data_IF_748972428207
#
_entry.id   IF_748972428207
#
_cell.length_a   1.000
_cell.length_b   1.000
_cell.length_c   1.000
_cell.angle_alpha   90.00
_cell.angle_beta   90.00
_cell.angle_gamma   90.00
#
_symmetry.space_group_name_H-M   'P 1'
#
loop_
_entity.id
_entity.type
_entity.pdbx_description
1 polymer ?
#
# COMPACT_ATOMS: atom_id res chain seq x y z
N UNK A 1 16.82 -34.29 -10.76
CA UNK A 1 16.91 -33.44 -11.86
C UNK A 1 16.99 -31.98 -11.38
N UNK A 2 18.21 -31.16 -11.62
CA UNK A 2 18.53 -30.39 -11.78
C UNK A 2 17.26 -29.06 -12.60
N UNK A 3 16.44 -28.83 -11.95
CA UNK A 3 15.55 -27.59 -12.25
C UNK A 3 16.82 -26.55 -13.09
N UNK A 4 16.93 -25.73 -13.48
CA UNK A 4 17.65 -24.94 -14.52
C UNK A 4 17.05 -23.55 -14.16
N UNK A 5 17.77 -23.37 -12.92
CA UNK A 5 17.28 -21.57 -12.49
C UNK A 5 17.50 -20.48 -13.71
N UNK A 6 16.06 -20.13 -14.07
CA UNK A 6 16.33 -18.21 -14.59
C UNK A 6 16.38 -17.62 -13.84
N UNK A 7 17.47 -16.56 -13.73
CA UNK A 7 17.51 -15.86 -13.05
C UNK A 7 16.82 -14.34 -13.74
N UNK A 8 16.12 -13.09 -13.31
CA UNK A 8 15.74 -12.01 -14.15
C UNK A 8 16.47 -10.55 -13.16
N UNK A 9 17.36 -10.22 -13.80
CA UNK A 9 18.15 -9.01 -13.32
C UNK A 9 17.12 -7.58 -13.78
N UNK A 10 16.38 -7.07 -11.95
CA UNK A 10 15.80 -5.63 -12.41
C UNK A 10 16.94 -4.24 -12.25
N UNK A 11 17.37 -3.55 -13.22
CA UNK A 11 18.00 -2.34 -13.09
C UNK A 11 19.21 -2.48 -14.07
N UNK A 12 19.95 -1.07 -14.05
CA UNK A 12 21.03 -1.18 -14.79
C UNK A 12 22.50 -2.13 -14.87
N UNK A 13 23.19 -2.19 -15.77
CA UNK A 13 24.32 -3.24 -15.28
C UNK A 13 23.84 -4.69 -14.85
N UNK A 14 22.76 -5.28 -15.86
CA UNK A 14 22.47 -6.49 -16.00
C UNK A 14 24.22 -7.87 -15.66
N UNK A 15 24.38 -8.57 -14.52
CA UNK A 15 25.55 -9.40 -14.72
C UNK A 15 24.99 -10.58 -15.94
N UNK A 16 26.18 -11.55 -15.88
CA UNK A 16 26.48 -11.97 -16.87
C UNK A 16 25.65 -13.71 -16.93
N UNK A 17 25.20 -13.86 -15.54
CA UNK A 17 24.49 -14.73 -15.08
C UNK A 17 23.04 -14.76 -15.14
N UNK A 18 22.60 -13.64 -15.28
CA UNK A 18 20.78 -13.36 -15.12
C UNK A 18 20.50 -12.95 -16.52
N UNK A 19 19.05 -12.74 -17.04
CA UNK A 19 18.60 -12.16 -18.20
C UNK A 19 18.31 -10.90 -17.04
N UNK A 20 18.74 -10.07 -18.36
CA UNK A 20 17.85 -8.13 -18.33
C UNK A 20 16.08 -8.28 -18.15
N UNK A 21 15.95 -8.18 -17.41
CA UNK A 21 13.98 -7.74 -17.12
C UNK A 21 13.49 -6.81 -18.27
N UNK A 22 14.23 -5.78 -18.03
CA UNK A 22 13.74 -4.54 -19.29
C UNK A 22 13.69 -4.59 -20.52
N UNK A 23 14.74 -5.35 -21.11
CA UNK A 23 14.98 -5.83 -22.18
C UNK A 23 14.09 -7.10 -22.96
N UNK A 24 14.07 -8.20 -21.90
CA UNK A 24 13.04 -9.11 -22.04
C UNK A 24 11.54 -8.77 -21.97
N UNK A 25 11.19 -7.88 -21.50
CA UNK A 25 9.92 -7.32 -21.25
C UNK A 25 9.63 -6.55 -22.66
N UNK A 26 10.40 -6.26 -22.92
CA UNK A 26 9.91 -5.06 -24.27
C UNK A 26 9.98 -5.38 -25.45
N UNK A 27 10.32 -6.62 -25.48
CA UNK A 27 10.44 -7.86 -26.81
C UNK A 27 9.04 -8.68 -26.49
N UNK A 28 8.71 -8.59 -25.20
CA UNK A 28 7.06 -9.52 -24.78
C UNK A 28 5.96 -8.97 -26.18
N UNK A 29 5.12 -9.92 -25.94
CA UNK A 29 3.92 -9.63 -26.67
C UNK A 29 2.79 -9.50 -25.95
N UNK A 30 2.22 -8.65 -25.93
CA UNK A 30 1.27 -7.55 -25.17
C UNK A 30 -0.43 -8.38 -25.06
N UNK A 31 -0.16 -9.75 -25.09
CA UNK A 31 -1.27 -10.44 -24.97
C UNK A 31 -1.31 -11.40 -23.71
N UNK A 32 -2.44 -11.54 -23.45
CA UNK A 32 -2.53 -12.86 -22.33
C UNK A 32 -2.36 -14.01 -22.34
N UNK A 33 -1.49 -14.32 -21.28
CA UNK A 33 -0.64 -16.26 -21.77
C UNK A 33 -1.69 -16.83 -21.71
N UNK A 34 -2.77 -16.91 -21.19
CA UNK A 34 -4.18 -17.49 -21.29
C UNK A 34 -4.12 -18.69 -20.37
N UNK A 35 -3.24 -18.39 -19.38
CA UNK A 35 -3.05 -19.75 -18.07
C UNK A 35 -4.37 -19.61 -17.34
N UNK A 36 -5.19 -20.85 -17.05
CA UNK A 36 -5.81 -20.63 -16.49
C UNK A 36 -5.81 -20.55 -15.03
N UNK A 37 -6.38 -20.39 -14.02
CA UNK A 37 -6.57 -19.61 -12.74
C UNK A 37 -7.27 -20.11 -12.45
N UNK A 38 -7.11 -20.47 -10.80
CA UNK A 38 -8.70 -20.85 -9.92
C UNK A 38 -8.53 -20.23 -8.91
N UNK A 39 -8.86 -19.74 -7.85
CA UNK A 39 -9.44 -19.45 -6.36
C UNK A 39 -8.87 -20.02 -5.55
N UNK A 40 -8.77 -21.54 -5.64
CA UNK A 40 -7.68 -22.88 -5.10
C UNK A 40 -6.35 -22.61 -5.10
N UNK A 41 -5.47 -21.89 -6.54
CA UNK A 41 -4.13 -22.16 -6.63
C UNK A 41 -3.38 -20.85 -5.66
N UNK A 42 -2.05 -21.44 -5.95
CA UNK A 42 -0.96 -20.94 -4.98
C UNK A 42 -1.30 -19.43 -5.53
N UNK A 43 -1.20 -18.60 -4.55
CA UNK A 43 -1.05 -16.69 -5.44
C UNK A 43 0.43 -16.41 -4.79
N UNK A 44 0.73 -16.74 -3.55
CA UNK A 44 1.76 -15.72 -2.83
C UNK A 44 2.42 -16.34 -1.69
N UNK A 45 3.69 -16.28 -1.21
CA UNK A 45 4.42 -17.26 -0.13
C UNK A 45 4.92 -15.79 0.37
N UNK A 46 4.11 -15.42 1.66
CA UNK A 46 4.64 -14.20 2.98
C UNK A 46 5.49 -14.43 3.86
N UNK A 47 6.79 -14.30 4.25
CA UNK A 47 7.33 -14.46 5.35
C UNK A 47 7.36 -13.54 6.66
N UNK A 48 6.81 -14.16 7.66
CA UNK A 48 6.79 -13.52 9.25
C UNK A 48 8.15 -13.74 9.76
N UNK A 49 8.09 -12.41 10.55
CA UNK A 49 9.46 -12.66 11.42
C UNK A 49 9.75 -13.70 11.90
N UNK A 50 8.62 -14.29 12.76
CA UNK A 50 8.69 -15.77 13.56
C UNK A 50 9.37 -15.20 14.82
N UNK A 51 8.59 -15.57 15.92
CA UNK A 51 9.25 -15.63 17.17
C UNK A 51 10.24 -16.49 17.56
N UNK A 52 10.88 -16.94 16.57
CA UNK A 52 12.24 -18.53 16.62
C UNK A 52 12.94 -17.83 16.35
N UNK A 53 13.34 -16.37 15.82
CA UNK A 53 14.18 -15.76 14.66
C UNK A 53 14.46 -16.16 13.34
N UNK A 54 13.85 -17.13 12.76
CA UNK A 54 13.76 -17.59 11.52
C UNK A 54 12.55 -17.35 10.61
N UNK A 55 12.47 -16.47 9.68
CA UNK A 55 11.30 -15.99 9.18
C UNK A 55 10.72 -17.17 8.64
N UNK A 56 9.01 -17.29 9.14
CA UNK A 56 8.09 -18.46 8.48
C UNK A 56 7.39 -17.53 7.23
N UNK A 57 7.65 -19.15 6.30
CA UNK A 57 6.95 -18.86 4.87
C UNK A 57 5.61 -19.32 5.14
N UNK A 58 4.66 -18.42 4.61
CA UNK A 58 3.05 -18.32 4.86
C UNK A 58 2.45 -18.66 3.52
N UNK A 59 1.93 -19.91 2.92
CA UNK A 59 1.56 -19.68 1.32
C UNK A 59 -0.16 -19.02 1.64
N UNK A 60 -0.31 -18.72 0.56
CA UNK A 60 -1.37 -17.92 0.48
C UNK A 60 -2.41 -18.19 -0.86
N UNK A 61 -2.90 -18.97 -0.97
CA UNK A 61 -4.26 -19.14 -2.54
C UNK A 61 -4.53 -17.42 -3.02
N UNK A 62 -5.24 -17.80 -4.01
CA UNK A 62 -6.19 -16.60 -4.75
C UNK A 62 -7.29 -16.00 -3.73
N UNK A 63 -8.01 -17.31 -3.29
CA UNK A 63 -9.25 -16.61 -2.64
C UNK A 63 -8.89 -15.83 -1.21
N UNK A 64 -7.28 -16.60 -0.42
CA UNK A 64 -7.76 -15.36 0.59
C UNK A 64 -7.36 -14.32 0.82
N UNK A 65 -6.26 -14.30 -0.56
CA UNK A 65 -5.90 -12.84 -0.36
C UNK A 65 -6.98 -11.48 -0.87
N UNK A 66 -7.87 -12.38 -2.00
CA UNK A 66 -9.17 -11.87 -2.66
C UNK A 66 -10.01 -11.35 -1.06
N UNK A 67 -10.58 -12.12 -0.20
CA UNK A 67 -11.23 -12.22 0.75
C UNK A 67 -10.50 -10.84 1.60
N UNK A 68 -9.34 -11.11 1.85
CA UNK A 68 -8.66 -9.99 2.38
C UNK A 68 -8.85 -8.64 2.26
N UNK A 69 -8.86 -8.30 0.72
CA UNK A 69 -8.93 -7.38 0.30
C UNK A 69 -10.24 -6.85 0.15
N UNK A 70 -11.22 -7.89 0.15
CA UNK A 70 -12.35 -7.48 -0.06
C UNK A 70 -13.13 -7.24 1.56
N UNK A 71 -12.88 -7.57 2.80
CA UNK A 71 -12.71 -7.52 3.86
C UNK A 71 -12.14 -5.92 3.95
N UNK A 72 -11.35 -5.44 3.98
CA UNK A 72 -10.52 -3.74 4.20
C UNK A 72 -11.23 -2.82 3.00
N UNK A 73 -12.22 -3.01 2.32
CA UNK A 73 -12.90 -2.44 0.87
C UNK A 73 -14.36 -2.34 2.02
N UNK A 74 -14.93 -3.20 2.78
CA UNK A 74 -16.28 -2.98 3.26
C UNK A 74 -16.21 -2.37 4.05
N UNK A 75 -14.89 -2.72 5.44
CA UNK A 75 -14.61 -1.20 6.25
C UNK A 75 -14.65 -0.14 6.25
N UNK A 76 -13.67 0.18 4.79
CA UNK A 76 -13.55 1.62 4.67
C UNK A 76 -14.92 2.05 3.70
N UNK A 77 -16.04 1.06 3.42
CA UNK A 77 -16.95 1.59 2.44
C UNK A 77 -16.23 2.11 1.03
N UNK A 78 -15.29 1.31 0.71
CA UNK A 78 -14.41 1.89 -0.80
C UNK A 78 -15.44 1.78 -1.48
N UNK A 79 -15.66 2.66 -2.35
CA UNK A 79 -16.06 2.74 -3.91
C UNK A 79 -15.08 3.29 -5.49
N UNK A 80 -15.90 3.00 -5.93
CA UNK A 80 -15.12 2.93 -7.62
C UNK A 80 -14.55 4.82 -7.58
N UNK A 81 -15.28 5.74 -6.80
CA UNK A 81 -14.94 6.84 -6.66
C UNK A 81 -13.41 7.33 -5.79
N UNK A 82 -12.93 6.45 -5.00
CA UNK A 82 -12.46 6.96 -3.98
C UNK A 82 -10.89 6.82 -4.74
N UNK A 83 -10.30 7.23 -3.29
CA UNK A 83 -8.99 7.36 -4.45
C UNK A 83 -8.13 6.59 -3.17
N UNK A 84 -7.58 6.28 -2.93
CA UNK A 84 -6.34 5.32 -1.95
C UNK A 84 -4.82 5.79 -2.02
N UNK A 85 -4.60 6.24 -0.67
CA UNK A 85 -3.00 6.54 -0.59
C UNK A 85 -2.44 5.62 -0.68
N UNK A 86 -1.13 4.83 -0.58
CA UNK A 86 -0.88 3.24 -0.02
C UNK A 86 0.86 4.03 0.14
N UNK A 87 0.97 4.08 1.27
CA UNK A 87 2.01 4.68 1.54
C UNK A 87 3.71 3.70 2.11
N UNK A 88 2.90 2.54 2.36
CA UNK A 88 3.67 1.32 2.77
C UNK A 88 4.45 0.64 1.44
N UNK A 89 5.51 0.21 1.54
CA UNK A 89 6.17 -0.29 0.12
C UNK A 89 5.58 -1.62 0.13
N UNK A 90 5.25 -1.93 -1.43
CA UNK A 90 4.48 -3.16 -1.35
C UNK A 90 4.67 -4.50 -1.63
N UNK A 91 5.82 -4.74 -1.00
CA UNK A 91 6.49 -5.86 0.06
C UNK A 91 5.53 -6.43 1.85
N UNK A 92 5.29 -5.49 2.06
CA UNK A 92 4.42 -5.53 3.00
C UNK A 92 3.06 -5.96 2.59
N UNK A 93 2.46 -6.60 3.22
CA UNK A 93 1.18 -7.38 3.15
C UNK A 93 -0.62 -6.32 2.92
N UNK A 94 -0.24 -5.43 4.20
CA UNK A 94 -1.30 -4.94 4.46
C UNK A 94 -1.29 -3.47 2.75
N UNK A 95 0.15 -3.16 2.14
CA UNK A 95 0.14 -2.53 1.55
C UNK A 95 -0.57 -2.98 0.29
N UNK A 96 -0.61 -4.43 0.09
CA UNK A 96 -0.50 -5.15 -1.33
C UNK A 96 -2.12 -5.40 -1.60
N UNK A 97 -2.77 -5.33 -0.27
CA UNK A 97 -3.77 -5.45 0.45
C UNK A 97 -5.00 -4.76 -0.21
N UNK A 98 -4.54 -3.29 -0.12
CA UNK A 98 -5.31 -1.98 -0.24
C UNK A 98 -5.12 -1.62 -1.80
N UNK A 99 -3.75 -1.52 -1.62
CA UNK A 99 -3.92 -1.82 -3.96
C UNK A 99 -4.14 -2.64 -4.83
N UNK A 100 -4.30 -3.81 -3.98
CA UNK A 100 -5.75 -4.77 -5.06
C UNK A 100 -6.93 -4.65 -4.10
N UNK A 101 -7.21 -4.32 -3.20
CA UNK A 101 -8.70 -4.03 -3.20
C UNK A 101 -9.00 -2.69 -3.79
N UNK A 102 -7.70 -1.89 -4.19
CA UNK A 102 -8.35 -0.36 -5.36
C UNK A 102 -8.88 -0.87 -6.38
N UNK A 103 -8.01 -2.34 -6.90
CA UNK A 103 -8.31 -2.56 -8.27
C UNK A 103 -9.32 -3.15 -8.48
N UNK A 104 -9.94 -3.95 -7.24
CA UNK A 104 -11.43 -4.64 -7.09
C UNK A 104 -12.59 -3.47 -7.03
N UNK A 105 -12.32 -3.35 -6.72
CA UNK A 105 -13.79 -1.78 -6.69
C UNK A 105 -13.45 -0.68 -7.67
N UNK A 106 -12.98 -0.86 -8.44
CA UNK A 106 -12.10 -0.55 -9.57
C UNK A 106 -12.34 1.10 -9.35
N UNK A 107 -11.72 1.76 -7.79
CA UNK A 107 -10.78 2.17 -7.12
C UNK A 107 -9.46 3.20 -8.04
N UNK A 108 -9.47 3.90 -7.38
CA UNK A 108 -7.30 5.11 -8.24
C UNK A 108 -6.96 4.22 -6.97
N UNK A 109 -5.56 3.44 -6.86
CA UNK A 109 -4.66 3.74 -6.09
C UNK A 109 -3.41 4.56 -6.07
N UNK A 110 -3.13 5.69 -5.66
CA UNK A 110 -1.47 6.22 -5.45
C UNK A 110 -0.74 6.10 -4.58
N UNK A 111 0.09 5.06 -5.28
CA UNK A 111 1.67 4.94 -4.63
C UNK A 111 2.87 5.56 -4.14
N UNK A 112 2.89 6.24 -2.91
CA UNK A 112 3.85 7.28 -2.51
C UNK A 112 5.30 6.16 -2.35
N UNK A 113 6.23 7.04 -2.72
CA UNK A 113 7.67 6.38 -2.26
C UNK A 113 8.21 7.80 -1.51
N UNK A 114 8.22 7.32 -0.14
CA UNK A 114 8.51 8.09 0.92
C UNK A 114 7.43 8.80 2.11
N UNK A 115 7.82 9.07 3.57
CA UNK A 115 7.07 9.26 4.24
C UNK A 115 7.08 10.62 4.77
N UNK A 116 7.91 11.36 4.04
CA UNK A 116 7.81 13.16 4.58
C UNK A 116 6.59 13.40 4.39
N UNK A 117 6.15 14.10 6.02
CA UNK A 117 4.67 14.74 6.01
C UNK A 117 4.36 15.96 5.07
N UNK A 118 5.26 16.11 4.79
CA UNK A 118 4.50 17.37 3.24
C UNK A 118 4.27 16.50 2.13
N UNK A 119 5.10 15.31 2.05
CA UNK A 119 4.87 14.56 0.89
C UNK A 119 3.70 13.75 0.83
N UNK A 120 3.46 13.81 1.78
CA UNK A 120 1.78 12.93 2.29
C UNK A 120 0.72 14.30 1.77
N UNK A 121 0.82 15.07 2.65
CA UNK A 121 -0.12 16.17 2.59
C UNK A 121 -0.64 16.81 0.69
N UNK A 122 0.75 16.92 0.54
CA UNK A 122 1.06 17.57 -0.96
C UNK A 122 0.13 16.22 -2.10
N UNK A 123 0.44 14.80 -1.65
CA UNK A 123 0.15 13.96 -2.98
C UNK A 123 -1.20 13.86 -2.48
N UNK A 124 -2.05 14.06 -0.97
CA UNK A 124 -3.30 13.79 -0.39
C UNK A 124 -3.97 14.78 -1.63
N UNK A 125 -3.45 16.15 -1.63
CA UNK A 125 -4.14 17.30 -2.42
C UNK A 125 -4.17 17.58 -3.50
N UNK A 126 -2.95 17.20 -4.67
CA UNK A 126 -2.99 17.52 -5.89
C UNK A 126 -3.80 15.82 -6.41
N UNK A 127 -3.15 14.38 -5.97
CA UNK A 127 -4.12 13.37 -6.29
C UNK A 127 -5.67 13.30 -5.60
N UNK A 128 -6.10 14.07 -4.95
CA UNK A 128 -7.70 13.94 -4.35
C UNK A 128 -7.53 12.57 -3.61
N UNK A 129 -6.56 12.89 -3.05
CA UNK A 129 -6.72 11.32 -2.00
C UNK A 129 -8.03 11.54 -1.00
N UNK A 130 -8.91 10.37 -1.17
CA UNK A 130 -9.95 10.11 0.12
C UNK A 130 -9.69 9.37 0.74
N UNK A 131 -8.69 8.30 0.89
CA UNK A 131 -8.55 7.44 2.16
C UNK A 131 -6.87 7.53 2.27
N UNK A 132 -6.45 7.39 3.30
CA UNK A 132 -5.06 7.08 3.45
C UNK A 132 -4.45 6.51 4.26
N UNK A 133 -3.99 5.58 4.59
CA UNK A 133 -3.55 4.81 5.34
C UNK A 133 -1.84 5.31 6.09
N UNK A 134 -2.02 5.44 7.01
CA UNK A 134 -1.09 5.82 7.99
C UNK A 134 -0.43 5.22 8.36
N UNK A 135 0.94 4.70 9.20
CA UNK A 135 1.41 4.16 10.40
C UNK A 135 1.44 5.49 11.45
N UNK A 136 0.96 4.69 12.95
CA UNK A 136 1.50 5.71 13.73
C UNK A 136 2.35 7.00 14.19
N UNK A 137 3.44 6.58 13.71
CA UNK A 137 4.61 6.89 13.57
C UNK A 137 3.99 8.24 12.74
N UNK A 138 4.14 7.89 11.25
CA UNK A 138 3.76 9.22 9.99
C UNK A 138 2.45 10.36 10.81
N UNK A 139 1.70 9.42 11.14
CA UNK A 139 0.59 10.42 11.82
C UNK A 139 0.99 11.16 13.19
N UNK A 140 2.08 10.97 14.08
CA UNK A 140 2.23 11.87 14.59
C UNK A 140 3.18 12.74 14.59
N UNK A 141 4.56 12.69 13.45
CA UNK A 141 4.91 13.28 12.52
C UNK A 141 4.37 14.38 11.38
N UNK A 142 3.62 14.16 11.21
CA UNK A 142 2.20 15.44 10.91
C UNK A 142 1.75 16.21 11.55
N UNK A 143 1.39 16.02 12.84
CA UNK A 143 1.11 16.80 13.22
C UNK A 143 2.00 17.29 14.41
N UNK A 144 2.88 17.17 14.73
CA UNK A 144 4.24 18.04 14.84
C UNK A 144 4.76 18.77 14.45
N UNK A 145 5.04 18.42 12.99
CA UNK A 145 5.09 19.67 11.86
C UNK A 145 4.07 20.90 11.84
N UNK A 146 2.85 19.80 12.04
CA UNK A 146 1.78 21.41 12.09
C UNK A 146 1.96 22.01 13.25
N UNK A 147 2.14 21.73 13.98
CA UNK A 147 2.81 22.27 15.81
C UNK A 147 3.52 23.17 15.97
N UNK A 148 4.59 22.87 14.94
CA UNK A 148 6.08 23.61 14.53
C UNK A 148 6.02 24.60 13.47
N UNK A 149 4.39 24.91 13.17
CA UNK A 149 4.78 25.97 12.23
C UNK A 149 4.81 25.62 10.72
N UNK A 150 5.74 24.43 10.91
CA UNK A 150 6.47 23.80 9.79
C UNK A 150 5.91 23.37 8.10
N UNK A 151 4.19 23.13 8.30
CA UNK A 151 3.63 23.05 7.52
C UNK A 151 2.08 23.66 7.68
N UNK A 152 1.68 24.11 6.61
CA UNK A 152 0.47 25.01 6.59
C UNK A 152 -0.36 24.30 6.13
N UNK A 153 -1.61 24.10 6.46
CA UNK A 153 -2.59 23.26 6.44
C UNK A 153 -3.49 23.96 5.42
N UNK A 154 -3.41 25.01 4.86
CA UNK A 154 -4.37 26.02 4.10
C UNK A 154 -3.86 26.44 2.81
N UNK A 155 -2.11 25.33 2.72
CA UNK A 155 -1.91 25.01 1.40
C UNK A 155 -2.09 23.87 0.74
N UNK A 156 -2.95 23.15 1.12
CA UNK A 156 -3.07 21.94 0.91
C UNK A 156 -4.72 22.17 0.48
N UNK A 157 -5.48 21.02 -0.39
CA UNK A 157 -6.57 20.74 -0.29
C UNK A 157 -7.03 19.53 0.11
N UNK A 158 -7.67 19.20 1.55
CA UNK A 158 -7.65 18.37 2.25
C UNK A 158 -8.94 17.58 2.54
N UNK A 159 -10.28 18.77 1.77
CA UNK A 159 -11.48 18.23 2.39
C UNK A 159 -12.34 17.21 2.04
N UNK A 160 -11.50 16.71 0.94
CA UNK A 160 -11.59 15.37 -0.04
C UNK A 160 -11.06 14.03 0.23
N UNK A 161 -10.66 14.11 1.77
CA UNK A 161 -9.64 13.33 2.95
C UNK A 161 -10.75 13.00 3.60
N UNK A 162 -11.63 11.80 3.46
CA UNK A 162 -12.56 11.59 4.13
C UNK A 162 -12.29 10.09 5.48
N UNK A 163 -11.29 9.27 5.11
CA UNK A 163 -10.65 8.17 6.04
C UNK A 163 -9.07 8.21 6.09
N UNK A 164 -8.78 8.43 7.62
CA UNK A 164 -7.60 7.74 8.27
C UNK A 164 -7.48 6.26 8.24
N UNK A 165 -7.30 5.35 7.50
CA UNK A 165 -6.95 3.61 8.02
C UNK A 165 -5.49 4.20 8.99
N UNK A 166 -5.53 4.18 10.19
CA UNK A 166 -4.37 4.05 11.21
C UNK A 166 -4.28 2.40 11.95
N UNK A 167 -2.97 2.18 11.37
CA UNK A 167 -2.52 0.86 11.87
C UNK A 167 -1.54 0.08 12.54
N UNK A 168 -1.01 -1.22 11.99
CA UNK A 168 -0.08 -1.85 12.24
C UNK A 168 0.78 -2.25 13.72
N UNK A 169 0.37 -1.06 14.81
CA UNK A 169 0.43 -1.29 16.04
C UNK A 169 -0.67 -0.68 16.81
N UNK A 170 -0.80 -0.55 17.77
CA UNK A 170 -1.09 0.40 19.00
C UNK A 170 -1.68 1.75 18.86
N UNK A 171 -2.61 2.21 18.89
CA UNK A 171 -3.17 3.64 18.61
C UNK A 171 -3.10 4.18 19.64
N UNK A 172 -2.48 5.07 20.18
CA UNK A 172 -2.60 6.26 21.45
C UNK A 172 -4.12 6.77 21.67
N UNK A 173 -4.71 6.68 22.12
CA UNK A 173 -5.58 7.32 22.19
C UNK A 173 -5.69 9.28 22.22
N UNK A 174 -4.50 9.20 22.66
CA UNK A 174 -3.89 10.75 22.63
C UNK A 174 -3.74 11.53 21.19
N UNK A 175 -3.40 10.69 20.79
CA UNK A 175 -2.73 10.67 19.25
C UNK A 175 -4.16 11.09 18.41
N UNK A 176 -5.29 9.93 18.60
CA UNK A 176 -6.05 10.08 17.95
C UNK A 176 -7.27 11.61 18.20
N UNK A 177 -7.08 11.69 19.86
CA UNK A 177 -7.26 13.39 20.47
C UNK A 177 -7.21 14.33 19.71
N UNK A 178 -5.48 14.45 18.89
CA UNK A 178 -4.85 15.76 18.44
C UNK A 178 -5.69 15.58 17.18
N UNK A 179 -5.29 14.12 16.30
CA UNK A 179 -5.84 14.27 15.55
C UNK A 179 -7.12 15.09 14.98
N UNK A 180 -8.56 14.28 15.80
CA UNK A 180 -9.96 15.22 15.82
C UNK A 180 -9.77 16.61 15.72
N UNK A 181 -8.95 16.91 17.03
CA UNK A 181 -8.78 18.61 16.75
C UNK A 181 -8.25 19.21 15.44
N UNK A 182 -7.42 18.60 14.79
CA UNK A 182 -6.97 19.14 13.26
C UNK A 182 -7.78 18.85 12.27
N UNK A 183 -8.21 17.77 12.13
CA UNK A 183 -8.95 16.86 11.22
C UNK A 183 -10.20 16.35 11.52
N UNK A 184 -11.46 17.42 12.07
CA UNK A 184 -12.65 16.61 12.63
C UNK A 184 -13.48 16.05 11.99
N UNK A 185 -13.02 16.10 10.38
CA UNK A 185 -13.87 15.33 9.63
C UNK A 185 -14.10 13.99 9.39
N UNK A 186 -12.43 13.72 9.40
CA UNK A 186 -11.85 12.51 9.18
C UNK A 186 -12.49 11.15 10.16
N UNK A 187 -12.96 10.17 9.27
CA UNK A 187 -13.41 8.89 9.71
C UNK A 187 -12.19 8.24 9.86
N UNK A 188 -12.31 7.18 10.71
CA UNK A 188 -11.32 6.04 11.28
C UNK A 188 -11.49 4.94 11.20
N UNK A 189 -10.33 4.15 10.70
CA UNK A 189 -10.24 2.76 11.32
C UNK A 189 -9.11 2.23 11.18
#
# INVERSE_FOLDING_TARGET
ISKKRILFYVGGDCPSFAEDYDKLTSNCASISPGVPLTDEDDAAIYFSSGTTGFPKAILHRHEALVASCQTEQHHHGQTREDVFLCIPPLYHTGAKMHWFGSLLSGSRAVLLRGVKPEWILRTVSEEKATIVWLLVPWAQDILDCIDRGELNLEEYRLSQWRLMHIGAQPVPPSLIKRWKAVFPHHQYD
#
